data_IF_732716442168
#
_entry.id   IF_732716442168
#
_cell.length_a   1.000
_cell.length_b   1.000
_cell.length_c   1.000
_cell.angle_alpha   90.00
_cell.angle_beta   90.00
_cell.angle_gamma   90.00
#
_symmetry.space_group_name_H-M   'P 1'
#
loop_
_entity.id
_entity.type
_entity.pdbx_description
1 polymer ?
#
# COMPACT_ATOMS: atom_id res chain seq x y z
N UNK A 1 -33.22 42.25 53.71
CA UNK A 1 -33.70 40.70 53.50
C UNK A 1 -33.39 40.28 51.96
N UNK A 2 -32.90 38.92 52.01
CA UNK A 2 -33.20 37.84 50.61
C UNK A 2 -32.59 38.33 49.51
N UNK A 3 -31.64 37.92 49.57
CA UNK A 3 -30.37 37.34 47.76
C UNK A 3 -31.36 36.26 47.04
N UNK A 4 -31.21 36.75 45.92
CA UNK A 4 -31.96 36.06 45.10
C UNK A 4 -30.98 35.66 43.55
N UNK A 5 -30.47 34.92 44.32
CA UNK A 5 -29.52 34.26 42.84
C UNK A 5 -30.13 33.47 41.61
N UNK A 6 -30.48 34.07 40.70
CA UNK A 6 -30.86 33.68 39.33
C UNK A 6 -29.68 33.22 38.49
N UNK A 7 -29.56 31.48 38.35
CA UNK A 7 -28.36 30.58 37.69
C UNK A 7 -29.02 31.11 36.15
N UNK A 8 -27.71 31.19 35.63
CA UNK A 8 -27.72 31.42 33.86
C UNK A 8 -27.90 29.61 33.48
N UNK A 9 -29.41 29.85 32.67
CA UNK A 9 -29.59 28.89 31.98
C UNK A 9 -28.70 28.54 30.86
N UNK A 10 -27.72 27.80 30.58
CA UNK A 10 -26.74 27.35 29.54
C UNK A 10 -28.02 26.86 28.51
N UNK A 11 -28.34 27.13 27.21
CA UNK A 11 -28.97 26.26 26.20
C UNK A 11 -27.80 25.33 25.58
N UNK A 12 -28.14 24.26 26.23
CA UNK A 12 -27.38 22.83 25.56
C UNK A 12 -27.93 22.82 24.22
N UNK A 13 -26.56 23.02 23.27
CA UNK A 13 -26.67 23.37 21.72
C UNK A 13 -26.94 21.65 21.29
N UNK A 14 -28.68 21.91 20.71
CA UNK A 14 -28.93 20.51 20.04
C UNK A 14 -27.42 19.88 19.48
N UNK A 15 -26.68 19.10 19.55
CA UNK A 15 -26.06 18.31 18.27
C UNK A 15 -26.34 17.76 17.78
N UNK A 16 -27.17 17.55 16.40
CA UNK A 16 -27.30 17.05 15.33
C UNK A 16 -26.73 15.82 14.95
N UNK A 17 -27.46 14.77 15.57
CA UNK A 17 -26.93 13.19 15.80
C UNK A 17 -26.75 12.94 14.06
N UNK A 18 -25.78 13.14 13.25
CA UNK A 18 -25.26 12.22 11.96
C UNK A 18 -25.95 11.20 11.79
N UNK A 19 -26.60 10.74 10.74
CA UNK A 19 -27.31 9.22 10.68
C UNK A 19 -25.92 9.09 10.29
N UNK A 20 -25.52 7.86 10.51
CA UNK A 20 -24.24 7.38 9.74
C UNK A 20 -25.44 6.31 9.08
N UNK A 21 -25.15 6.71 7.31
CA UNK A 21 -25.81 5.89 6.71
C UNK A 21 -24.76 4.01 6.92
N UNK A 22 -25.47 3.58 6.96
CA UNK A 22 -24.90 1.63 7.24
C UNK A 22 -24.84 1.73 5.53
N UNK A 23 -23.48 1.46 5.26
CA UNK A 23 -23.20 0.91 3.78
C UNK A 23 -23.38 -0.44 4.03
N UNK A 24 -24.96 -0.53 3.44
CA UNK A 24 -25.13 -2.00 2.49
C UNK A 24 -24.06 -3.04 2.20
N UNK A 25 -23.06 -3.36 2.71
CA UNK A 25 -22.28 -4.24 1.66
C UNK A 25 -22.70 -5.01 0.51
N UNK A 26 -22.83 -4.87 -0.54
CA UNK A 26 -23.68 -5.45 -1.81
C UNK A 26 -22.25 -6.44 -1.85
N UNK A 27 -22.78 -7.55 -1.18
CA UNK A 27 -21.80 -9.45 -1.31
C UNK A 27 -21.72 -9.22 -2.96
N UNK A 28 -20.46 -8.73 -3.21
CA UNK A 28 -19.83 -9.36 -4.67
C UNK A 28 -20.05 -10.90 -4.94
N UNK A 29 -20.68 -10.70 -5.53
CA UNK A 29 -21.01 -12.39 -6.14
C UNK A 29 -19.55 -12.53 -6.83
N UNK A 30 -18.39 -13.24 -6.82
CA UNK A 30 -17.69 -14.42 -7.45
C UNK A 30 -18.34 -14.23 -8.76
N UNK A 31 -18.09 -13.47 -9.90
CA UNK A 31 -18.23 -13.22 -10.96
C UNK A 31 -17.37 -13.25 -12.24
N UNK A 32 -16.63 -14.73 -12.64
CA UNK A 32 -16.04 -15.20 -13.63
C UNK A 32 -14.76 -14.49 -13.32
N UNK A 33 -14.03 -15.82 -13.37
CA UNK A 33 -12.49 -15.78 -13.54
C UNK A 33 -12.33 -15.50 -15.29
N UNK A 34 -12.23 -14.37 -14.80
CA UNK A 34 -11.18 -13.67 -15.89
C UNK A 34 -10.27 -14.01 -15.86
N UNK A 35 -9.23 -14.28 -16.69
CA UNK A 35 -7.88 -14.84 -16.82
C UNK A 35 -7.16 -13.26 -16.00
N UNK A 36 -6.72 -13.48 -14.74
CA UNK A 36 -5.96 -12.86 -14.00
C UNK A 36 -5.28 -12.10 -14.58
N UNK A 37 -4.90 -10.89 -14.91
CA UNK A 37 -3.78 -10.47 -15.41
C UNK A 37 -2.78 -10.34 -14.73
N UNK A 38 -1.21 -10.91 -14.88
CA UNK A 38 -0.39 -10.95 -14.16
C UNK A 38 0.16 -10.26 -13.04
N UNK A 39 0.09 -10.86 -11.88
CA UNK A 39 0.96 -10.02 -11.32
C UNK A 39 2.26 -10.28 -10.87
N UNK A 40 3.09 -8.94 -11.47
CA UNK A 40 3.88 -8.71 -10.75
C UNK A 40 4.56 -8.07 -9.29
N UNK A 41 5.37 -8.49 -8.58
CA UNK A 41 5.98 -8.00 -7.29
C UNK A 41 7.24 -8.34 -7.34
N UNK A 42 7.86 -6.95 -6.17
CA UNK A 42 9.68 -7.74 -6.33
C UNK A 42 9.17 -8.10 -4.56
N UNK A 43 10.34 -9.12 -4.55
CA UNK A 43 10.83 -9.76 -3.26
C UNK A 43 11.81 -9.56 -3.00
N UNK A 44 12.62 -8.90 -1.76
CA UNK A 44 13.24 -8.17 -0.77
C UNK A 44 13.37 -9.10 0.11
N UNK A 45 15.13 -10.05 -0.04
CA UNK A 45 15.63 -11.25 0.89
C UNK A 45 16.94 -10.37 1.32
N UNK A 46 17.00 -10.66 2.49
CA UNK A 46 18.39 -10.39 3.25
C UNK A 46 19.10 -11.61 2.58
N UNK A 47 19.92 -11.25 2.02
CA UNK A 47 21.14 -12.48 1.53
C UNK A 47 21.71 -13.39 2.96
N UNK A 48 22.18 -12.72 4.03
CA UNK A 48 22.26 -13.88 5.19
C UNK A 48 22.16 -12.51 6.47
N UNK A 49 21.95 -12.74 7.79
CA UNK A 49 21.65 -12.13 8.84
C UNK A 49 22.33 -11.17 9.14
N UNK A 50 23.03 -10.78 9.09
CA UNK A 50 24.36 -9.78 8.56
C UNK A 50 25.16 -9.04 7.55
N UNK A 51 24.79 -9.42 6.19
CA UNK A 51 24.90 -8.98 5.00
C UNK A 51 24.40 -7.47 4.72
N UNK A 52 25.45 -7.15 4.28
CA UNK A 52 25.04 -5.87 3.80
C UNK A 52 24.51 -5.66 2.46
N UNK A 53 23.70 -6.56 1.59
CA UNK A 53 23.36 -7.09 0.82
C UNK A 53 22.01 -7.74 0.91
N UNK A 54 21.37 -7.12 0.07
CA UNK A 54 19.75 -7.34 -0.52
C UNK A 54 19.88 -7.88 -1.54
N UNK A 55 19.43 -9.56 -1.42
CA UNK A 55 18.64 -10.71 -2.77
C UNK A 55 17.57 -9.95 -3.52
N UNK A 56 17.30 -9.30 -4.53
CA UNK A 56 15.72 -8.94 -4.93
C UNK A 56 15.63 -9.41 -6.12
N UNK A 57 14.47 -10.07 -6.45
CA UNK A 57 13.76 -10.41 -7.39
C UNK A 57 12.40 -10.26 -7.90
N UNK A 58 12.51 -9.91 -8.89
CA UNK A 58 11.04 -9.82 -9.74
C UNK A 58 9.89 -11.29 -9.31
N UNK A 59 8.43 -11.13 -8.62
CA UNK A 59 7.89 -12.06 -8.94
C UNK A 59 6.77 -11.73 -10.11
N UNK A 60 6.57 -13.07 -10.59
CA UNK A 60 5.61 -13.11 -11.95
C UNK A 60 4.78 -14.32 -11.07
N UNK A 61 3.22 -13.72 -10.76
CA UNK A 61 2.32 -14.57 -9.83
C UNK A 61 3.11 -15.37 -8.97
N UNK A 62 3.97 -14.92 -8.03
CA UNK A 62 4.34 -15.69 -6.97
C UNK A 62 6.05 -16.38 -7.87
N UNK A 63 5.86 -16.66 -8.93
CA UNK A 63 7.27 -17.57 -9.49
C UNK A 63 8.28 -16.30 -9.76
N UNK A 64 9.64 -16.89 -9.16
CA UNK A 64 10.57 -16.12 -10.07
C UNK A 64 10.85 -15.49 -11.12
N UNK A 65 10.77 -14.52 -11.66
CA UNK A 65 10.79 -14.19 -13.09
C UNK A 65 11.98 -13.16 -13.38
N UNK A 66 12.89 -13.57 -14.19
CA UNK A 66 14.48 -13.21 -14.20
C UNK A 66 15.29 -13.41 -12.97
N UNK A 67 16.41 -12.57 -13.52
CA UNK A 67 17.34 -13.09 -12.22
C UNK A 67 17.89 -11.71 -11.15
N UNK A 68 18.16 -12.93 -10.06
CA UNK A 68 18.24 -12.31 -8.47
C UNK A 68 19.20 -11.77 -8.94
N UNK A 69 19.56 -9.95 -7.95
CA UNK A 69 20.46 -9.33 -8.40
C UNK A 69 20.82 -9.26 -6.60
N UNK A 70 21.69 -9.03 -6.15
CA UNK A 70 22.15 -8.78 -5.25
C UNK A 70 22.53 -7.14 -5.63
N UNK A 71 21.91 -6.52 -4.19
CA UNK A 71 21.63 -4.94 -4.25
C UNK A 71 21.87 -3.86 -2.67
N UNK A 72 23.18 -3.94 -2.54
CA UNK A 72 23.36 -2.79 -1.29
C UNK A 72 22.48 -2.40 -0.42
N UNK A 73 22.58 -2.50 0.41
CA UNK A 73 21.33 -1.71 1.76
C UNK A 73 21.48 -0.88 1.37
N UNK A 74 21.99 -0.20 1.80
CA UNK A 74 22.10 1.56 1.51
C UNK A 74 21.48 2.34 0.02
N UNK A 75 21.45 1.48 -1.10
CA UNK A 75 20.78 1.57 -2.39
C UNK A 75 19.79 1.14 -2.69
N UNK A 76 19.06 -0.26 -1.57
CA UNK A 76 17.65 -0.48 -1.67
C UNK A 76 16.39 0.08 -2.11
N UNK A 77 16.48 1.05 -1.16
CA UNK A 77 15.17 1.70 -0.79
C UNK A 77 14.92 3.04 -2.14
N UNK A 78 16.17 3.42 -2.60
CA UNK A 78 16.19 4.23 -3.80
C UNK A 78 15.86 3.27 -5.53
N UNK A 79 16.73 2.26 -4.71
CA UNK A 79 16.76 0.93 -6.31
C UNK A 79 15.27 0.62 -6.51
N UNK A 80 14.35 0.15 -5.55
CA UNK A 80 13.14 -0.69 -5.51
C UNK A 80 12.43 0.76 -5.66
N UNK A 81 12.30 1.41 -5.24
CA UNK A 81 11.17 2.73 -5.43
C UNK A 81 11.58 3.35 -6.75
N UNK A 82 12.74 3.62 -7.28
CA UNK A 82 13.44 4.18 -8.72
C UNK A 82 12.30 2.90 -9.95
N UNK A 83 12.42 1.74 -9.64
CA UNK A 83 11.94 0.44 -10.24
C UNK A 83 10.41 0.68 -10.15
N UNK A 84 9.79 0.88 -8.97
CA UNK A 84 8.03 0.90 -9.14
C UNK A 84 7.92 2.14 -9.58
N UNK A 85 8.41 3.13 -9.40
CA UNK A 85 8.07 4.71 -9.85
C UNK A 85 8.44 4.80 -11.36
N UNK A 86 9.09 3.45 -12.36
CA UNK A 86 9.52 3.51 -13.62
C UNK A 86 8.52 2.47 -14.00
N UNK A 87 8.39 1.46 -14.13
CA UNK A 87 7.40 0.66 -14.35
C UNK A 87 5.83 1.46 -14.32
N UNK A 88 5.64 2.64 -13.43
CA UNK A 88 5.03 3.68 -13.06
C UNK A 88 4.31 4.59 -14.18
N UNK A 89 5.45 5.37 -14.27
CA UNK A 89 5.75 5.90 -15.74
C UNK A 89 5.77 5.95 -16.92
N UNK A 90 6.43 5.00 -16.89
CA UNK A 90 6.28 4.13 -18.59
C UNK A 90 4.79 3.23 -18.96
N UNK A 91 3.87 2.95 -17.67
CA UNK A 91 3.03 2.06 -17.42
C UNK A 91 3.44 0.81 -18.57
N UNK A 92 5.22 -0.01 -17.89
CA UNK A 92 5.43 -1.23 -18.00
C UNK A 92 4.92 -2.05 -16.87
N UNK A 93 5.42 -3.62 -17.30
CA UNK A 93 5.78 -3.84 -15.78
C UNK A 93 7.12 -3.81 -15.33
N UNK A 94 6.44 -4.95 -13.99
CA UNK A 94 8.09 -5.09 -12.99
C UNK A 94 9.30 -5.14 -13.60
N UNK A 95 9.06 -6.91 -14.38
CA UNK A 95 10.36 -7.19 -15.17
C UNK A 95 10.85 -6.32 -16.07
N UNK A 96 10.51 -5.45 -16.57
CA UNK A 96 11.04 -4.46 -17.95
C UNK A 96 11.24 -3.71 -17.47
N UNK A 97 10.89 -2.95 -16.19
CA UNK A 97 11.19 -1.83 -15.17
C UNK A 97 12.60 -2.56 -14.64
N UNK A 98 12.43 -3.57 -14.30
CA UNK A 98 14.08 -4.07 -13.93
C UNK A 98 14.91 -4.17 -14.42
N UNK A 99 14.90 -4.82 -15.73
CA UNK A 99 15.80 -4.97 -16.61
C UNK A 99 16.24 -3.71 -17.04
N UNK A 100 15.60 -2.59 -17.25
CA UNK A 100 15.81 -0.95 -17.40
C UNK A 100 16.64 -0.18 -16.01
N UNK A 101 16.42 -0.69 -15.33
CA UNK A 101 16.71 0.33 -13.76
C UNK A 101 17.95 -0.54 -12.65
N UNK A 102 17.72 -1.63 -12.47
CA UNK A 102 18.63 -2.74 -11.82
C UNK A 102 19.71 -3.30 -12.72
#
# INVERSE_FOLDING_TARGET
>A
TKRKTTKRKTTKRKTTKRKTTKRKTTKRKAKRSTPKKPRYSLLITQSQRNSRDFKVQVLKNGKVAGEPKKIAASKISATASGIINYARRKRVNLAKAWDSVA
#
